data_IF_037726982798
#
_entry.id   IF_037726982798
#
_cell.length_a   1.000
_cell.length_b   1.000
_cell.length_c   1.000
_cell.angle_alpha   90.00
_cell.angle_beta   90.00
_cell.angle_gamma   90.00
#
_symmetry.space_group_name_H-M   'P 1'
#
loop_
_entity.id
_entity.type
_entity.pdbx_description
1 polymer ?
#
# COMPACT_ATOMS: atom_id res chain seq x y z
N UNK A 1 14.28 -11.30 -10.24
CA UNK A 1 13.07 -11.59 -10.04
C UNK A 1 12.59 -12.94 -9.89
N UNK A 2 11.67 -12.51 -8.23
CA UNK A 2 11.77 -13.57 -7.00
C UNK A 2 10.38 -14.89 -7.92
N UNK A 3 9.87 -14.39 -8.38
CA UNK A 3 8.76 -15.22 -8.95
C UNK A 3 7.75 -14.64 -9.73
N UNK A 4 8.67 -14.87 -11.27
CA UNK A 4 8.03 -14.84 -12.93
C UNK A 4 6.88 -15.66 -13.59
N UNK A 5 6.53 -16.56 -12.89
CA UNK A 5 5.21 -17.22 -13.24
C UNK A 5 3.92 -16.13 -12.41
N UNK A 6 3.90 -15.79 -11.19
CA UNK A 6 2.83 -15.04 -10.09
C UNK A 6 2.90 -13.78 -10.83
N UNK A 7 4.73 -13.35 -11.56
CA UNK A 7 4.22 -12.27 -11.57
C UNK A 7 3.69 -11.65 -13.07
N UNK A 8 3.75 -12.43 -14.22
CA UNK A 8 3.47 -12.77 -15.68
C UNK A 8 1.57 -13.36 -15.32
N UNK A 9 1.50 -14.06 -14.19
CA UNK A 9 -0.47 -14.26 -14.56
C UNK A 9 -0.97 -13.10 -13.65
N UNK A 10 -0.23 -12.18 -12.80
CA UNK A 10 -1.04 -10.71 -11.72
C UNK A 10 -0.95 -9.67 -13.13
N UNK A 11 -0.17 -9.50 -14.17
CA UNK A 11 -0.03 -8.51 -15.06
C UNK A 11 -0.87 -8.87 -16.34
N UNK A 12 -1.31 -9.93 -16.59
CA UNK A 12 -2.13 -10.40 -17.89
C UNK A 12 -3.46 -10.49 -17.10
N UNK A 13 -3.67 -10.65 -15.93
CA UNK A 13 -4.96 -10.88 -14.82
C UNK A 13 -5.05 -9.28 -14.92
N UNK A 14 -4.64 -8.36 -14.69
CA UNK A 14 -4.84 -6.70 -14.62
C UNK A 14 -5.04 -6.72 -15.81
N UNK A 15 -4.58 -6.83 -16.81
CA UNK A 15 -4.88 -6.37 -18.81
C UNK A 15 -6.28 -6.38 -18.95
N UNK A 16 -6.64 -8.09 -18.63
CA UNK A 16 -7.87 -8.60 -19.21
C UNK A 16 -8.78 -8.28 -18.16
N UNK A 17 -8.58 -7.73 -17.34
CA UNK A 17 -9.65 -7.34 -15.86
C UNK A 17 -10.67 -8.57 -15.17
N UNK A 18 -10.06 -9.56 -15.38
CA UNK A 18 -10.35 -10.82 -14.60
C UNK A 18 -9.56 -11.16 -13.65
N UNK A 19 -9.98 -12.32 -12.83
CA UNK A 19 -9.60 -12.52 -11.65
C UNK A 19 -8.41 -14.03 -12.15
N UNK A 20 -7.21 -14.16 -11.40
CA UNK A 20 -6.40 -15.12 -11.85
C UNK A 20 -6.87 -16.77 -11.92
N UNK A 21 -7.83 -16.59 -10.66
CA UNK A 21 -8.69 -18.24 -11.19
C UNK A 21 -9.17 -18.12 -12.79
N UNK A 22 -9.65 -16.83 -13.10
CA UNK A 22 -10.40 -17.44 -14.59
C UNK A 22 -9.88 -17.66 -16.04
N UNK A 23 -8.21 -17.38 -15.65
CA UNK A 23 -7.24 -17.12 -16.42
C UNK A 23 -6.85 -18.96 -16.97
N UNK A 24 -7.06 -19.57 -15.79
CA UNK A 24 -6.85 -21.17 -15.86
C UNK A 24 -8.52 -21.47 -16.67
N UNK A 25 -9.09 -21.02 -17.21
CA UNK A 25 -10.65 -21.58 -17.98
C UNK A 25 -10.41 -20.35 -19.27
N UNK A 26 -9.90 -19.61 -19.58
CA UNK A 26 -9.28 -18.68 -21.20
C UNK A 26 -7.92 -19.13 -21.47
N UNK A 27 -7.39 -20.39 -21.30
CA UNK A 27 -5.62 -20.46 -21.13
C UNK A 27 -6.17 -20.64 -23.01
N UNK A 28 -6.71 -21.28 -23.89
CA UNK A 28 -7.34 -21.16 -25.12
C UNK A 28 -7.96 -19.85 -25.87
N UNK A 29 -8.29 -18.88 -24.95
CA UNK A 29 -8.42 -17.69 -25.59
C UNK A 29 -7.51 -16.91 -26.42
N UNK A 30 -7.83 -16.28 -27.38
CA UNK A 30 -6.48 -15.55 -28.19
C UNK A 30 -6.90 -13.93 -27.54
N UNK A 31 -5.95 -13.52 -27.45
CA UNK A 31 -5.54 -11.82 -26.94
C UNK A 31 -5.26 -11.49 -28.35
N UNK A 32 -5.62 -10.20 -28.12
CA UNK A 32 -5.60 -9.21 -29.05
C UNK A 32 -4.12 -8.64 -29.26
N UNK A 33 -4.00 -8.00 -30.06
CA UNK A 33 -2.69 -7.21 -30.74
C UNK A 33 -2.01 -6.23 -29.58
N UNK A 34 -3.60 -5.57 -29.15
CA UNK A 34 -3.12 -4.26 -28.34
C UNK A 34 -2.91 -4.95 -27.11
N UNK A 35 -3.45 -6.11 -26.58
CA UNK A 35 -3.38 -6.36 -24.96
C UNK A 35 -1.99 -7.03 -24.69
N UNK A 36 -1.62 -7.77 -25.91
CA UNK A 36 0.24 -8.28 -26.03
C UNK A 36 0.72 -7.37 -25.83
N UNK A 37 0.87 -6.32 -26.79
CA UNK A 37 1.84 -4.82 -26.51
C UNK A 37 1.33 -4.39 -24.70
N UNK A 38 0.52 -3.71 -24.69
CA UNK A 38 0.41 -3.93 -23.22
C UNK A 38 1.29 -4.68 -22.35
N UNK A 39 0.66 -5.85 -22.03
CA UNK A 39 1.56 -7.26 -21.33
C UNK A 39 2.98 -6.95 -21.67
N UNK A 40 3.21 -7.13 -22.60
CA UNK A 40 4.62 -6.93 -23.21
C UNK A 40 5.65 -5.58 -22.65
N UNK A 41 4.61 -4.16 -22.25
CA UNK A 41 5.38 -2.92 -22.20
C UNK A 41 5.48 -3.13 -20.29
N UNK A 42 4.34 -3.98 -19.70
CA UNK A 42 4.92 -4.24 -18.47
C UNK A 42 5.95 -5.32 -18.00
N UNK A 43 6.01 -5.81 -19.06
CA UNK A 43 6.61 -7.06 -18.86
C UNK A 43 8.22 -6.58 -18.81
N UNK A 44 8.90 -5.47 -19.41
CA UNK A 44 10.06 -4.97 -19.47
C UNK A 44 10.00 -3.75 -18.70
N UNK A 45 9.23 -2.96 -18.36
CA UNK A 45 8.70 -2.34 -16.85
C UNK A 45 9.04 -3.22 -15.57
N UNK A 46 8.55 -4.36 -15.13
CA UNK A 46 9.16 -4.87 -14.68
C UNK A 46 10.48 -5.45 -14.46
N UNK A 47 11.25 -6.29 -15.84
CA UNK A 47 12.63 -6.56 -16.00
C UNK A 47 13.45 -5.31 -15.48
N UNK A 48 13.28 -4.33 -15.14
CA UNK A 48 13.78 -2.60 -14.59
C UNK A 48 13.80 -2.52 -13.44
N UNK A 49 13.20 -3.94 -12.62
CA UNK A 49 12.94 -3.84 -11.54
C UNK A 49 11.83 -2.91 -10.92
N UNK A 50 10.64 -2.29 -11.85
CA UNK A 50 9.66 -1.73 -11.46
C UNK A 50 8.40 -2.36 -10.79
N UNK A 51 8.33 -1.73 -9.09
CA UNK A 51 7.66 -2.90 -8.36
C UNK A 51 5.90 -2.94 -8.61
N UNK A 52 5.70 -4.45 -9.07
CA UNK A 52 4.48 -4.79 -9.60
C UNK A 52 3.54 -3.90 -9.45
N UNK A 53 3.05 -3.57 -8.07
CA UNK A 53 2.02 -2.70 -7.74
C UNK A 53 1.56 -1.46 -8.20
N UNK A 54 3.25 -0.78 -8.73
CA UNK A 54 3.17 0.53 -9.50
C UNK A 54 2.56 -0.02 -10.64
N UNK A 55 2.95 -1.23 -11.87
CA UNK A 55 2.40 -1.57 -12.86
C UNK A 55 0.90 -1.90 -13.09
N UNK A 56 0.44 -2.20 -11.80
CA UNK A 56 -1.33 -2.54 -11.68
C UNK A 56 -1.82 -1.16 -10.87
N UNK A 57 -0.87 -0.50 -10.32
CA UNK A 57 -1.65 0.56 -9.90
C UNK A 57 -2.21 0.66 -7.95
N UNK A 58 -2.69 -0.86 -8.19
CA UNK A 58 -3.29 -1.12 -6.77
C UNK A 58 -2.52 -2.24 -6.20
N UNK A 59 -2.78 -2.01 -4.99
CA UNK A 59 -2.55 -2.69 -3.55
C UNK A 59 -3.20 -2.69 -2.50
N UNK A 60 -3.60 -4.47 -2.39
CA UNK A 60 -4.63 -4.54 -0.88
C UNK A 60 -3.56 -4.03 0.16
N UNK A 61 -4.59 -3.61 1.38
CA UNK A 61 -3.70 -2.87 2.53
C UNK A 61 -5.32 -3.42 3.41
N UNK A 62 -5.30 -4.13 4.72
CA UNK A 62 -5.94 -4.96 5.46
C UNK A 62 -7.24 -5.22 4.13
N UNK A 63 -8.32 -5.11 4.35
CA UNK A 63 -9.46 -5.99 4.03
C UNK A 63 -9.99 -4.38 2.51
N UNK A 64 -9.40 -3.82 2.52
CA UNK A 64 -9.36 -2.44 1.42
C UNK A 64 -8.27 -2.43 0.41
N UNK A 65 -8.66 -2.33 -0.93
CA UNK A 65 -7.82 -2.51 -2.16
C UNK A 65 -7.71 -1.04 -2.83
N UNK A 66 -6.66 -0.71 -2.42
CA UNK A 66 -6.15 1.35 -2.42
C UNK A 66 -5.28 1.26 -4.29
N UNK A 67 -5.90 2.44 -4.91
CA UNK A 67 -5.34 2.66 -5.21
C UNK A 67 -4.14 3.73 -5.64
N UNK A 68 -2.57 3.13 -6.43
CA UNK A 68 -1.14 3.81 -5.75
C UNK A 68 -1.03 4.38 -6.64
N UNK A 69 0.35 5.54 -7.03
CA UNK A 69 1.06 6.24 -8.09
C UNK A 69 2.62 5.65 -7.92
N UNK A 70 3.50 5.85 -8.93
CA UNK A 70 5.14 6.07 -8.46
C UNK A 70 5.07 7.36 -7.22
N UNK A 71 5.83 7.55 -6.56
CA UNK A 71 6.50 8.12 -5.66
C UNK A 71 5.26 7.71 -4.07
N UNK A 72 4.65 7.11 -3.87
CA UNK A 72 3.33 6.70 -2.82
C UNK A 72 4.20 5.56 -2.17
N UNK A 73 4.42 5.23 -0.65
CA UNK A 73 4.71 4.09 -0.15
C UNK A 73 4.04 3.19 -0.32
N UNK A 74 4.24 2.25 -1.19
CA UNK A 74 3.90 0.39 -1.31
C UNK A 74 3.53 -0.15 0.29
N UNK A 75 2.34 -0.32 1.08
CA UNK A 75 2.36 -0.51 2.18
C UNK A 75 2.99 -2.56 2.30
N UNK A 76 3.45 -2.65 3.32
CA UNK A 76 4.32 -4.14 3.57
C UNK A 76 3.23 -5.35 4.35
N UNK A 77 3.05 -6.49 4.30
CA UNK A 77 2.57 -6.67 5.32
C UNK A 77 2.65 -6.76 6.84
N UNK A 78 3.82 -6.32 7.45
CA UNK A 78 4.23 -6.12 8.63
C UNK A 78 3.64 -4.24 9.17
N UNK A 79 3.43 -3.84 8.35
CA UNK A 79 2.68 -2.30 8.61
C UNK A 79 1.10 -2.86 8.62
N UNK A 80 0.57 -3.72 8.18
CA UNK A 80 -0.88 -4.04 8.09
C UNK A 80 -1.15 -4.71 10.17
N UNK A 81 -0.08 -5.38 10.51
CA UNK A 81 0.24 -5.62 12.04
C UNK A 81 -0.13 -4.81 12.66
N UNK A 82 0.54 -3.63 12.33
CA UNK A 82 0.92 -2.23 12.73
C UNK A 82 -0.44 -1.72 13.21
N UNK A 83 -1.03 -1.72 12.24
CA UNK A 83 -2.52 -0.91 11.65
C UNK A 83 -3.83 -1.54 12.47
N UNK A 84 -3.12 -2.75 12.19
CA UNK A 84 -4.26 -3.91 13.27
C UNK A 84 -4.22 -3.56 14.92
N UNK A 85 -3.41 -3.02 14.87
CA UNK A 85 -3.10 -3.03 16.81
C UNK A 85 -3.34 -1.88 17.08
N UNK A 86 -3.28 -0.78 16.53
CA UNK A 86 -3.52 0.47 15.98
C UNK A 86 -5.19 0.89 16.68
N UNK A 87 -5.58 -0.08 15.35
CA UNK A 87 -7.27 0.30 15.90
C UNK A 87 -7.62 -0.31 16.61
N UNK A 88 -6.86 -1.66 17.84
CA UNK A 88 -7.45 -1.91 18.73
C UNK A 88 -7.38 -1.75 19.90
N UNK A 89 -6.35 -0.78 20.08
CA UNK A 89 -6.42 0.24 21.16
C UNK A 89 -7.61 1.51 20.69
N UNK A 90 -7.61 2.22 19.72
CA UNK A 90 -8.58 2.93 19.68
C UNK A 90 -9.74 2.70 19.85
N UNK A 91 -10.65 1.46 19.49
CA UNK A 91 -11.56 0.77 19.88
C UNK A 91 -11.72 1.04 21.58
N UNK A 92 -10.94 1.07 22.17
CA UNK A 92 -11.07 1.46 23.64
C UNK A 92 -10.68 2.81 24.38
N UNK A 93 -10.48 3.99 23.02
CA UNK A 93 -10.25 5.07 23.38
C UNK A 93 -11.26 5.63 23.47
N UNK A 94 -11.23 7.34 23.94
CA UNK A 94 -12.14 8.50 23.90
C UNK A 94 -11.41 8.92 22.60
N UNK A 95 -12.40 9.18 21.83
CA UNK A 95 -12.10 9.75 20.15
C UNK A 95 -12.52 10.91 20.55
N UNK A 96 -11.62 12.11 19.88
CA UNK A 96 -11.83 13.48 19.97
C UNK A 96 -12.08 13.73 18.62
N UNK A 97 -13.25 14.45 18.28
CA UNK A 97 -13.52 14.71 16.65
C UNK A 97 -13.07 16.09 16.25
N UNK A 98 -12.39 16.69 17.04
CA UNK A 98 -11.45 17.86 16.65
C UNK A 98 -11.08 17.79 15.18
N UNK A 99 -11.81 18.58 14.21
CA UNK A 99 -10.87 18.89 12.82
C UNK A 99 -9.46 19.24 13.14
N UNK A 100 -8.28 18.72 12.62
CA UNK A 100 -7.13 19.32 12.79
C UNK A 100 -6.20 19.38 11.44
N UNK A 101 -5.23 20.03 11.70
CA UNK A 101 -4.29 20.12 10.03
C UNK A 101 -2.99 19.16 10.59
N UNK A 102 -3.14 18.21 9.60
CA UNK A 102 -1.98 17.15 9.38
C UNK A 102 -1.00 17.13 9.89
N UNK A 103 0.35 18.27 9.01
CA UNK A 103 1.13 18.64 9.58
C UNK A 103 1.35 19.48 11.47
N UNK A 104 0.45 19.74 11.58
CA UNK A 104 0.30 20.64 12.73
C UNK A 104 0.37 19.84 14.01
N UNK A 105 -0.72 18.66 13.72
CA UNK A 105 -1.29 17.65 14.40
C UNK A 105 -0.03 16.85 14.60
N UNK A 106 0.86 16.02 13.67
CA UNK A 106 2.18 15.65 13.58
C UNK A 106 3.35 16.03 14.72
N UNK A 107 3.54 17.60 14.29
CA UNK A 107 4.27 18.31 15.07
C UNK A 107 4.05 17.95 16.64
N UNK A 108 3.10 18.05 17.03
CA UNK A 108 2.66 18.02 18.05
C UNK A 108 2.80 16.58 18.97
N UNK A 109 2.07 15.89 18.42
CA UNK A 109 2.52 14.00 18.31
C UNK A 109 4.01 14.25 18.52
N UNK A 110 4.63 14.47 18.09
CA UNK A 110 6.10 14.53 17.73
C UNK A 110 6.89 14.96 18.97
N UNK A 111 6.55 15.90 19.26
CA UNK A 111 7.00 17.02 20.39
C UNK A 111 6.22 15.95 21.54
N UNK A 112 5.14 15.76 22.09
CA UNK A 112 4.82 15.04 22.91
C UNK A 112 5.55 13.43 23.20
N UNK A 113 5.70 12.89 22.60
CA UNK A 113 6.85 11.50 22.16
C UNK A 113 8.00 11.96 22.32
N UNK A 114 8.89 12.92 22.29
CA UNK A 114 10.03 13.57 22.57
C UNK A 114 10.47 13.29 23.89
N UNK A 115 9.00 14.64 24.06
CA UNK A 115 9.16 14.87 25.40
C UNK A 115 8.94 13.87 26.26
N UNK A 116 8.37 12.57 26.29
CA UNK A 116 8.14 11.47 26.96
C UNK A 116 6.59 11.19 27.74
N UNK A 117 6.00 12.54 27.03
CA UNK A 117 4.52 12.54 27.52
C UNK A 117 3.86 11.66 27.19
N UNK A 118 4.00 11.30 26.02
CA UNK A 118 3.54 10.16 25.08
C UNK A 118 4.17 8.86 24.91
N UNK A 119 3.87 7.75 25.36
CA UNK A 119 5.19 6.36 25.09
C UNK A 119 5.08 6.01 23.88
N UNK A 120 3.79 6.27 22.71
CA UNK A 120 3.94 6.15 21.66
C UNK A 120 2.71 7.35 20.97
N UNK A 121 2.91 7.59 19.65
CA UNK A 121 1.88 8.13 18.87
C UNK A 121 2.02 7.61 17.66
N UNK A 122 0.71 7.69 16.97
CA UNK A 122 0.52 7.07 15.43
C UNK A 122 -0.70 7.85 14.77
N UNK A 123 0.03 8.37 13.34
CA UNK A 123 -0.73 9.49 12.51
C UNK A 123 -0.81 8.77 11.27
N UNK A 124 -2.37 8.82 11.24
CA UNK A 124 -2.79 8.34 9.69
C UNK A 124 -3.58 9.59 8.65
N UNK A 125 -3.63 9.74 7.91
CA UNK A 125 -3.57 11.06 6.97
C UNK A 125 -4.60 9.37 4.97
N UNK A 126 -5.80 10.16 5.36
CA UNK A 126 -7.07 9.14 4.58
C UNK A 126 -6.46 9.94 2.97
N UNK A 127 -5.95 10.70 2.65
CA UNK A 127 -5.67 11.21 1.31
C UNK A 127 -4.76 10.91 0.19
N UNK A 128 -3.37 9.81 0.85
CA UNK A 128 -2.36 9.60 0.26
C UNK A 128 -1.51 10.20 -0.27
N UNK A 129 -1.88 11.32 -0.33
CA UNK A 129 -1.07 12.58 -1.30
C UNK A 129 0.26 13.62 -0.26
N UNK A 130 -0.23 13.39 0.93
CA UNK A 130 0.53 14.01 1.78
C UNK A 130 1.75 12.76 2.50
N UNK A 131 1.79 11.66 1.29
CA UNK A 131 2.36 10.40 1.17
C UNK A 131 3.70 10.72 1.38
N UNK A 132 5.03 11.14 1.60
CA UNK A 132 5.80 10.42 1.71
C UNK A 132 6.63 10.91 3.73
N UNK A 133 6.49 9.65 4.25
CA UNK A 133 6.94 9.54 5.67
C UNK A 133 5.92 9.79 6.73
N UNK A 134 5.65 9.07 7.43
CA UNK A 134 5.63 8.75 8.83
C UNK A 134 5.02 7.64 9.60
N UNK A 135 4.92 6.59 9.19
CA UNK A 135 4.82 5.65 10.05
C UNK A 135 6.36 5.10 10.58
N UNK A 136 6.85 5.94 11.15
CA UNK A 136 7.83 5.56 12.22
C UNK A 136 7.49 5.79 13.82
N UNK A 137 7.34 4.46 14.14
CA UNK A 137 7.75 3.99 15.71
C UNK A 137 8.90 4.32 15.87
N UNK A 138 9.11 5.85 16.47
CA UNK A 138 10.28 6.27 17.02
C UNK A 138 10.35 5.05 18.48
N UNK A 139 11.44 3.94 18.06
CA UNK A 139 11.67 2.71 19.53
C UNK A 139 12.21 3.85 20.50
N UNK A 140 11.93 4.54 21.53
CA UNK A 140 13.21 4.71 22.40
C UNK A 140 13.67 3.44 23.06
N UNK A 141 14.94 3.58 22.10
CA UNK A 141 15.52 2.95 22.70
C UNK A 141 16.67 3.60 24.14
N UNK A 142 15.88 2.34 25.10
CA UNK A 142 16.55 3.02 26.21
C UNK A 142 17.79 3.73 26.95
#
# INVERSE_FOLDING_TARGET
>A
IESPRITSEILISHILSIPKTKLYLKLDDFISKDEFEKFWSLVVARSNNIPIQYLTQEVSFLDLKLFIKEGVFIPRPETEILAQKAISILKNMSINEDRVDYPDFAEKAARMVASKELKMGILICNTAIGMPVFLQIIPLRV
#
